data_IF_379527807550
#
_entry.id   IF_379527807550
#
_cell.length_a   1.000
_cell.length_b   1.000
_cell.length_c   1.000
_cell.angle_alpha   90.00
_cell.angle_beta   90.00
_cell.angle_gamma   90.00
#
_symmetry.space_group_name_H-M   'P 1'
#
loop_
_entity.id
_entity.type
_entity.pdbx_description
1 polymer ?
#
# COMPACT_ATOMS: atom_id res chain seq x y z
N UNK A 1 1.03 2.35 -11.31
CA UNK A 1 0.38 3.13 -9.72
C UNK A 1 1.23 4.10 -8.83
N UNK A 2 2.13 3.98 -8.98
CA UNK A 2 3.66 4.75 -7.98
C UNK A 2 3.30 5.94 -9.02
N UNK A 3 3.72 7.11 -8.16
CA UNK A 3 3.24 8.58 -8.80
C UNK A 3 2.09 9.03 -8.32
N UNK A 4 0.70 8.10 -8.10
CA UNK A 4 -0.41 8.52 -8.01
C UNK A 4 -1.34 8.87 -6.80
N UNK A 5 -1.46 9.96 -6.48
CA UNK A 5 -2.73 10.06 -5.42
C UNK A 5 -3.27 8.96 -5.01
N UNK A 6 -2.85 8.34 -3.63
CA UNK A 6 -4.01 7.03 -2.79
C UNK A 6 -5.32 7.52 -2.87
N UNK A 7 -5.92 6.53 -3.16
CA UNK A 7 -7.33 6.28 -3.21
C UNK A 7 -7.94 4.74 -2.78
N UNK A 8 -8.98 4.80 -2.72
CA UNK A 8 -9.60 3.19 -2.13
C UNK A 8 -9.93 2.81 -3.09
N UNK A 9 -10.13 2.95 -4.45
CA UNK A 9 -10.40 2.75 -6.01
C UNK A 9 -8.59 2.33 -6.58
N UNK A 10 -7.54 3.08 -6.28
CA UNK A 10 -6.21 2.60 -6.34
C UNK A 10 -5.79 1.54 -5.42
N UNK A 11 -6.16 1.74 -4.16
CA UNK A 11 -5.73 0.35 -3.42
C UNK A 11 -6.48 -0.70 -3.65
N UNK A 12 -7.25 -1.04 -3.78
CA UNK A 12 -8.14 -1.96 -4.72
C UNK A 12 -7.95 -2.70 -5.76
N UNK A 13 -8.05 -1.40 -6.56
CA UNK A 13 -6.85 -2.35 -8.19
C UNK A 13 -5.73 -2.35 -7.96
N UNK A 14 -4.84 -2.58 -6.77
CA UNK A 14 -3.35 -2.88 -6.96
C UNK A 14 -3.57 -4.29 -6.08
N UNK A 15 -4.52 -4.22 -5.44
CA UNK A 15 -4.98 -5.35 -4.14
C UNK A 15 -5.01 -7.06 -5.48
N UNK A 16 -6.17 -6.29 -5.86
CA UNK A 16 -6.35 -6.56 -7.00
C UNK A 16 -5.14 -7.75 -8.39
N UNK A 17 -4.60 -6.68 -8.66
CA UNK A 17 -3.21 -6.70 -9.51
C UNK A 17 -2.39 -7.75 -9.20
N UNK A 18 -2.55 -7.89 -7.40
CA UNK A 18 -0.94 -7.95 -6.97
C UNK A 18 -1.55 -9.85 -6.69
N UNK A 19 -3.12 -9.95 -6.32
CA UNK A 19 -3.57 -11.02 -5.88
C UNK A 19 -3.80 -11.84 -4.78
N UNK A 20 -3.42 -10.09 -3.81
CA UNK A 20 -3.19 -10.31 -2.53
C UNK A 20 -4.50 -9.64 -1.80
N UNK A 21 -5.13 -10.75 -0.87
CA UNK A 21 -5.94 -10.99 0.27
C UNK A 21 -6.22 -9.20 0.52
N UNK A 22 -5.48 -8.50 1.23
CA UNK A 22 -5.50 -7.75 2.26
C UNK A 22 -4.77 -6.44 1.10
N UNK A 23 -5.11 -5.35 1.48
CA UNK A 23 -4.20 -3.92 0.91
C UNK A 23 -3.88 -2.93 2.36
N UNK A 24 -2.83 -2.29 2.65
CA UNK A 24 -2.73 -1.47 3.91
C UNK A 24 -1.87 -0.40 3.02
N UNK A 25 -2.19 1.00 3.52
CA UNK A 25 -1.60 2.02 3.15
C UNK A 25 -0.98 2.44 3.98
N UNK A 26 0.96 2.94 3.84
CA UNK A 26 1.65 3.44 5.17
C UNK A 26 2.08 4.81 4.93
N UNK A 27 1.59 5.55 5.53
CA UNK A 27 2.58 6.70 5.80
C UNK A 27 3.53 7.17 6.64
N UNK A 28 4.21 8.36 6.02
CA UNK A 28 5.26 8.45 6.73
C UNK A 28 5.18 8.51 8.40
N UNK A 29 5.99 8.53 9.41
CA UNK A 29 6.05 8.72 10.40
C UNK A 29 4.57 7.46 11.52
N UNK A 30 3.45 6.89 10.48
CA UNK A 30 3.04 6.38 11.32
C UNK A 30 3.68 5.14 11.90
N UNK A 31 3.41 5.12 13.14
CA UNK A 31 3.90 3.84 13.80
C UNK A 31 3.21 2.54 13.48
N UNK A 32 3.75 1.70 12.99
CA UNK A 32 3.54 0.18 12.29
C UNK A 32 4.18 -0.94 12.42
N UNK A 33 3.58 -1.92 13.18
CA UNK A 33 4.73 -3.17 13.36
C UNK A 33 4.97 -3.59 12.47
N UNK A 34 5.95 -4.53 12.19
CA UNK A 34 7.02 -4.67 11.03
C UNK A 34 6.43 -6.64 10.99
N UNK A 35 5.16 -6.79 11.27
CA UNK A 35 4.50 -7.80 10.88
C UNK A 35 4.83 -8.78 9.44
N UNK A 36 5.35 -9.26 8.71
CA UNK A 36 5.09 -10.22 7.74
C UNK A 36 3.76 -10.92 7.62
N UNK A 37 3.23 -10.66 6.65
CA UNK A 37 1.62 -10.86 6.26
C UNK A 37 1.78 -11.50 5.16
N UNK A 38 2.03 -12.62 4.30
CA UNK A 38 1.97 -12.51 2.54
C UNK A 38 0.90 -12.32 1.67
N UNK A 39 -0.12 -12.73 2.41
CA UNK A 39 -1.25 -12.40 1.84
C UNK A 39 -1.59 -11.00 2.20
N UNK A 40 -0.68 -9.72 2.13
CA UNK A 40 -1.01 -8.47 2.52
C UNK A 40 0.13 -7.96 1.19
N UNK A 41 -0.76 -6.69 0.71
CA UNK A 41 0.28 -5.73 0.09
C UNK A 41 0.27 -4.42 0.43
N UNK A 42 1.09 -3.81 0.55
CA UNK A 42 1.51 -2.69 1.50
C UNK A 42 1.91 -1.98 0.56
N UNK A 43 1.34 -0.36 0.40
CA UNK A 43 1.19 0.93 -0.50
C UNK A 43 1.85 1.89 0.37
N UNK A 44 2.98 1.97 0.43
CA UNK A 44 3.88 3.12 1.07
C UNK A 44 3.44 4.93 0.23
N UNK A 45 2.84 5.56 1.01
CA UNK A 45 2.76 6.87 0.05
C UNK A 45 3.50 7.69 1.05
N UNK A 46 4.03 9.31 0.30
CA UNK A 46 4.98 10.52 0.89
C UNK A 46 3.17 11.20 1.76
N UNK A 47 3.39 12.37 2.14
CA UNK A 47 3.09 13.43 2.86
C UNK A 47 1.90 13.85 2.23
N UNK A 48 1.87 14.09 1.10
CA UNK A 48 1.21 14.43 -0.06
C UNK A 48 0.13 13.41 -0.50
N UNK A 49 0.23 12.38 0.26
CA UNK A 49 -0.56 11.22 -0.11
C UNK A 49 -0.09 10.20 -1.76
N UNK A 50 0.82 10.69 -2.18
CA UNK A 50 1.61 10.13 -3.13
C UNK A 50 1.92 8.74 -3.30
N UNK A 51 1.48 7.41 -3.82
CA UNK A 51 2.44 6.18 -3.97
C UNK A 51 3.52 6.54 -4.71
N UNK A 52 4.53 5.98 -3.32
CA UNK A 52 6.17 6.21 -3.81
C UNK A 52 6.57 4.62 -3.54
N UNK A 53 6.28 3.43 -2.93
CA UNK A 53 6.39 1.94 -3.39
C UNK A 53 5.31 1.47 -3.36
N UNK A 54 5.05 0.22 -3.85
CA UNK A 54 4.09 -0.94 -3.40
C UNK A 54 5.22 -2.37 -3.48
N UNK A 55 4.48 -3.17 -2.01
CA UNK A 55 5.88 -4.35 -1.43
C UNK A 55 4.50 -5.57 -1.71
N UNK A 56 4.51 -6.68 -1.86
CA UNK A 56 3.80 -7.68 -1.02
C UNK A 56 4.62 -8.25 -0.07
N UNK A 57 4.07 -8.65 1.45
CA UNK A 57 4.80 -9.10 2.01
C UNK A 57 4.51 -8.69 3.77
#
# INVERSE_FOLDING_TARGET
MVGKRVSTALVESARRASGAATARTLRPGAMVTMEYRVDRLNLTVDAADTVTAIRCG
#
